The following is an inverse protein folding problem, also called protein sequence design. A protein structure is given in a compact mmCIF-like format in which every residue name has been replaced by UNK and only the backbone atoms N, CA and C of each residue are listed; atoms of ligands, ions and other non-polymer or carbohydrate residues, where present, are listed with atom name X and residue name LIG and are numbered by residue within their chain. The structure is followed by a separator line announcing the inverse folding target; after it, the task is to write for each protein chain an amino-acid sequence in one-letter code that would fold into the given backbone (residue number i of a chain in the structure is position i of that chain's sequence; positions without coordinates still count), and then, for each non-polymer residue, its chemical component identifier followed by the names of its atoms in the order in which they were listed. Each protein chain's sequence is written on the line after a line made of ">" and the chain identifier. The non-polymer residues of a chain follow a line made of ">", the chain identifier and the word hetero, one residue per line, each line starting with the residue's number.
data_IF_132607648298
#
_entry.id   IF_132607648298
#
_cell.length_a   1.000
_cell.length_b   1.000
_cell.length_c   1.000
_cell.angle_alpha   90.00
_cell.angle_beta   90.00
_cell.angle_gamma   90.00
#
_symmetry.space_group_name_H-M   'P 1'
#
loop_
_entity.id
_entity.type
_entity.pdbx_description
1 polymer ?
#
# COMPACT_ATOMS: atom_id res chain seq x y z
N UNK A 1 11.73 -8.73 -17.95
CA UNK A 1 12.71 -9.81 -17.71
C UNK A 1 14.58 -9.38 -17.58
N UNK A 2 14.89 -10.79 -16.50
CA UNK A 2 16.00 -10.01 -16.21
C UNK A 2 16.83 -10.72 -17.42
N UNK A 3 17.13 -11.43 -18.30
CA UNK A 3 17.01 -12.73 -18.78
C UNK A 3 18.93 -13.16 -18.26
N UNK A 4 19.02 -14.03 -17.35
CA UNK A 4 20.44 -14.15 -16.80
C UNK A 4 21.22 -15.12 -18.37
N UNK A 5 22.01 -14.91 -18.33
CA UNK A 5 23.18 -16.03 -19.05
C UNK A 5 24.30 -16.20 -17.79
N UNK A 6 23.83 -17.72 -17.67
CA UNK A 6 24.98 -18.48 -16.29
C UNK A 6 25.86 -18.36 -17.14
N UNK A 7 26.62 -18.71 -18.74
CA UNK A 7 27.80 -19.16 -18.75
C UNK A 7 28.54 -17.97 -19.04
N UNK A 8 28.03 -16.68 -19.26
CA UNK A 8 28.81 -15.40 -19.86
C UNK A 8 28.38 -14.40 -18.26
N UNK A 9 28.35 -14.50 -17.08
CA UNK A 9 27.85 -13.96 -16.33
C UNK A 9 27.14 -12.68 -16.50
N UNK A 10 26.29 -12.01 -17.21
CA UNK A 10 25.81 -11.09 -18.13
C UNK A 10 24.40 -11.12 -17.76
N UNK A 11 23.74 -10.83 -17.80
CA UNK A 11 22.07 -9.83 -18.01
C UNK A 11 21.96 -9.51 -18.94
N UNK A 12 20.79 -9.55 -20.07
CA UNK A 12 19.99 -8.92 -20.56
C UNK A 12 18.88 -8.30 -20.87
N UNK A 13 18.94 -7.77 -19.42
CA UNK A 13 17.62 -7.11 -19.19
C UNK A 13 16.52 -6.52 -19.70
N UNK A 14 15.30 -7.34 -19.84
CA UNK A 14 14.32 -6.19 -20.77
C UNK A 14 12.92 -5.80 -20.39
N UNK A 15 12.92 -4.61 -20.59
CA UNK A 15 11.31 -4.85 -19.58
C UNK A 15 10.27 -3.76 -21.33
N UNK A 16 8.84 -3.95 -20.53
CA UNK A 16 7.94 -3.51 -22.14
C UNK A 16 7.66 -2.02 -21.54
N UNK A 17 8.04 -1.50 -20.52
CA UNK A 17 7.98 0.09 -19.58
C UNK A 17 9.07 0.17 -18.91
N UNK A 18 9.61 1.82 -18.85
CA UNK A 18 10.72 2.50 -18.28
C UNK A 18 9.97 2.50 -16.87
N UNK A 19 9.09 3.14 -16.68
CA UNK A 19 8.65 3.58 -15.56
C UNK A 19 6.99 2.75 -15.03
N UNK A 20 5.94 2.70 -14.34
CA UNK A 20 5.54 1.84 -13.29
C UNK A 20 3.77 2.37 -14.45
N UNK A 21 3.36 1.80 -15.79
CA UNK A 21 2.40 2.02 -16.28
C UNK A 21 0.98 1.36 -15.28
N UNK A 22 -0.21 1.63 -16.28
CA UNK A 22 -1.24 0.82 -15.66
C UNK A 22 -1.79 0.03 -15.68
N UNK A 23 -0.29 -0.65 -16.58
CA UNK A 23 -0.33 -2.64 -16.56
C UNK A 23 -0.04 -2.93 -15.76
N UNK A 24 0.90 -2.15 -14.99
CA UNK A 24 1.93 -2.96 -13.73
C UNK A 24 0.94 -3.44 -12.36
N UNK A 25 -0.44 -2.08 -12.14
CA UNK A 25 -1.32 -2.70 -11.30
C UNK A 25 -2.44 -3.35 -11.97
N UNK A 26 -3.37 -3.17 -13.41
CA UNK A 26 -4.78 -3.22 -13.46
C UNK A 26 -4.22 -4.15 -14.73
N UNK A 27 -3.01 -5.01 -14.47
CA UNK A 27 -3.05 -5.87 -16.30
C UNK A 27 -3.30 -5.33 -17.34
N UNK A 28 -3.11 -6.09 -18.91
CA UNK A 28 -3.48 -5.75 -20.03
C UNK A 28 -4.49 -5.16 -20.02
N UNK A 29 -4.51 -3.78 -20.93
CA UNK A 29 -5.26 -2.59 -20.63
C UNK A 29 -5.99 -2.61 -22.12
N UNK A 30 -5.66 -3.28 -23.17
CA UNK A 30 -6.50 -3.49 -24.68
C UNK A 30 -8.12 -3.59 -24.33
N UNK A 31 -8.67 -3.89 -23.56
CA UNK A 31 -10.43 -4.05 -23.41
C UNK A 31 -10.77 -2.75 -23.03
N UNK A 32 -10.26 -2.62 -21.72
CA UNK A 32 -10.26 -1.20 -21.23
C UNK A 32 -10.28 0.05 -22.53
N UNK A 33 -9.08 0.22 -23.04
CA UNK A 33 -8.90 1.09 -24.37
C UNK A 33 -9.86 0.80 -25.23
N UNK A 34 -10.45 -0.04 -25.96
CA UNK A 34 -11.59 -0.63 -26.77
C UNK A 34 -13.04 -0.06 -26.07
N UNK A 35 -13.29 -0.21 -24.75
CA UNK A 35 -14.56 0.11 -23.92
C UNK A 35 -14.59 1.83 -24.13
N UNK A 36 -13.36 2.41 -23.77
CA UNK A 36 -13.09 3.61 -23.63
C UNK A 36 -13.50 5.09 -25.27
N UNK A 37 -13.37 3.89 -26.29
CA UNK A 37 -13.71 4.55 -27.39
C UNK A 37 -14.68 4.14 -27.72
N UNK A 38 -15.45 3.25 -27.64
CA UNK A 38 -16.26 2.95 -27.97
C UNK A 38 -17.63 4.22 -27.24
N UNK A 39 -17.41 4.67 -26.20
CA UNK A 39 -18.08 5.21 -25.20
C UNK A 39 -19.51 4.67 -25.21
N UNK A 40 -19.55 3.62 -24.96
CA UNK A 40 -21.10 2.45 -24.73
C UNK A 40 -21.12 2.53 -22.68
N UNK A 41 -22.53 3.49 -22.93
CA UNK A 41 -23.06 3.34 -21.60
C UNK A 41 -22.83 1.77 -21.23
N UNK A 42 -22.18 0.86 -21.14
CA UNK A 42 -22.86 -0.30 -20.69
C UNK A 42 -22.03 -0.22 -19.03
N UNK A 43 -22.98 -0.96 -18.45
CA UNK A 43 -23.03 -1.23 -16.95
C UNK A 43 -21.87 -2.09 -16.71
N UNK A 44 -21.21 -2.90 -17.81
CA UNK A 44 -20.50 -3.79 -17.55
C UNK A 44 -18.66 -3.08 -17.55
N UNK A 45 -19.20 -1.72 -18.10
CA UNK A 45 -18.38 -0.65 -18.51
C UNK A 45 -17.93 -0.51 -16.88
N UNK A 46 -18.67 -0.16 -15.55
CA UNK A 46 -18.45 -0.23 -14.15
C UNK A 46 -16.85 -0.19 -13.43
N UNK A 47 -16.61 -1.55 -14.53
CA UNK A 47 -14.85 -1.65 -14.36
C UNK A 47 -14.07 -1.02 -15.10
N UNK A 48 -14.45 -0.29 -16.32
CA UNK A 48 -13.85 -0.12 -16.78
C UNK A 48 -13.43 -1.11 -18.37
N UNK A 49 -13.65 -1.96 -17.87
CA UNK A 49 -12.86 -3.22 -18.65
C UNK A 49 -11.46 -3.85 -18.46
N UNK A 50 -11.04 -2.82 -17.20
CA UNK A 50 -9.48 -3.26 -16.57
C UNK A 50 -9.44 -5.02 -16.40
N UNK A 51 -8.65 -5.31 -16.27
CA UNK A 51 -8.27 -7.27 -16.14
C UNK A 51 -8.32 -7.20 -14.15
N UNK A 52 -7.96 -6.18 -13.60
CA UNK A 52 -7.26 -6.25 -12.38
C UNK A 52 -8.52 -4.77 -11.65
N UNK A 53 -9.07 -4.96 -10.84
CA UNK A 53 -9.63 -3.86 -10.21
C UNK A 53 -9.30 -4.28 -8.37
N UNK A 54 -9.36 -2.60 -7.72
CA UNK A 54 -9.20 -2.95 -6.79
C UNK A 54 -10.72 -2.51 -5.52
N UNK A 55 -11.12 -4.30 -5.72
CA UNK A 55 -12.46 -3.98 -4.92
C UNK A 55 -12.50 -4.24 -3.39
N UNK A 56 -11.60 -4.15 -2.57
CA UNK A 56 -11.61 -4.12 -1.33
C UNK A 56 -12.42 -2.97 -0.66
N UNK A 57 -12.23 -2.00 -1.23
CA UNK A 57 -13.04 -0.79 -0.92
C UNK A 57 -14.54 -0.44 -1.09
N UNK A 58 -14.88 -0.80 -2.12
CA UNK A 58 -15.99 -0.89 -3.01
C UNK A 58 -17.05 -0.99 -2.08
N UNK A 59 -17.81 -0.12 -1.96
CA UNK A 59 -19.41 -0.22 -1.47
C UNK A 59 -19.18 -0.26 0.61
N UNK A 60 -17.75 -0.27 0.95
CA UNK A 60 -17.36 -0.03 2.57
C UNK A 60 -16.96 1.16 3.04
N UNK A 61 -17.82 1.55 3.97
CA UNK A 61 -17.70 2.97 4.86
C UNK A 61 -16.63 2.56 6.42
N UNK A 62 -16.12 3.15 6.65
CA UNK A 62 -15.33 3.15 7.88
C UNK A 62 -16.54 3.73 9.07
N UNK A 63 -16.82 3.52 9.85
CA UNK A 63 -17.60 3.93 10.63
C UNK A 63 -17.23 4.35 11.98
N UNK A 64 -17.15 5.13 12.91
CA UNK A 64 -16.41 6.02 13.59
C UNK A 64 -17.15 5.61 14.73
N UNK A 65 -16.77 5.05 15.90
CA UNK A 65 -17.42 4.40 17.22
C UNK A 65 -17.28 5.66 18.41
N UNK A 66 -18.11 6.59 18.64
CA UNK A 66 -18.23 7.67 19.59
C UNK A 66 -17.81 7.03 20.87
N UNK A 67 -17.58 5.89 21.22
CA UNK A 67 -16.98 5.51 22.27
C UNK A 67 -15.69 5.30 22.80
N UNK A 68 -14.79 4.88 21.21
CA UNK A 68 -13.72 4.59 21.36
C UNK A 68 -13.00 6.33 20.43
N UNK A 69 -13.96 6.08 19.81
CA UNK A 69 -12.93 7.52 18.72
C UNK A 69 -12.53 6.37 17.63
N UNK A 70 -12.53 4.94 17.08
CA UNK A 70 -11.50 4.66 16.12
C UNK A 70 -13.28 3.97 15.77
N UNK A 71 -12.58 4.11 13.85
CA UNK A 71 -13.63 3.67 13.18
C UNK A 71 -13.84 1.93 13.10
N UNK A 72 -14.67 1.43 12.69
CA UNK A 72 -14.88 -0.11 12.33
C UNK A 72 -15.15 0.12 10.32
N UNK A 73 -14.59 -1.03 9.80
CA UNK A 73 -15.05 -0.85 8.66
C UNK A 73 -16.32 -1.92 8.63
N UNK A 74 -17.44 -1.12 7.89
CA UNK A 74 -18.93 -1.65 7.37
C UNK A 74 -19.11 -3.25 7.08
N UNK A 75 -18.00 -3.87 6.06
CA UNK A 75 -17.97 -5.23 6.14
C UNK A 75 -16.56 -5.85 5.93
N UNK A 76 -16.70 -6.88 6.28
CA UNK A 76 -14.70 -7.23 6.37
C UNK A 76 -13.91 -7.38 5.28
N UNK A 77 -12.86 -7.61 4.90
CA UNK A 77 -11.91 -7.80 3.76
C UNK A 77 -12.21 -9.16 3.56
N UNK A 78 -12.26 -8.50 1.85
CA UNK A 78 -12.65 -10.71 1.54
C UNK A 78 -11.50 -10.84 1.00
N UNK A 79 -10.88 -9.66 0.22
CA UNK A 79 -9.49 -10.18 -0.79
C UNK A 79 -8.16 -9.19 -0.17
N UNK A 80 -7.28 -9.87 -0.73
CA UNK A 80 -6.10 -9.26 -0.82
C UNK A 80 -5.27 -8.57 -1.93
N UNK A 81 -6.07 -8.15 -3.20
CA UNK A 81 -5.58 -7.95 -4.62
C UNK A 81 -4.90 -6.67 -4.38
N UNK A 82 -5.84 -5.48 -3.61
CA UNK A 82 -4.50 -4.51 -3.72
C UNK A 82 -3.38 -4.46 -3.02
N UNK A 83 -2.86 -5.21 -1.94
CA UNK A 83 -1.94 -6.00 -0.81
C UNK A 83 -0.95 -6.38 -1.85
N UNK A 84 -1.16 -7.39 -2.65
CA UNK A 84 -0.77 -8.33 -2.97
C UNK A 84 -0.17 -7.56 -4.75
N UNK A 85 -0.71 -6.93 -5.40
CA UNK A 85 -0.16 -6.02 -6.25
C UNK A 85 0.49 -4.67 -6.26
N UNK A 86 0.33 -3.82 -4.87
CA UNK A 86 1.71 -3.07 -3.78
C UNK A 86 2.89 -4.09 -3.69
N UNK A 87 2.96 -4.96 -3.20
CA UNK A 87 3.67 -6.00 -2.50
C UNK A 87 5.27 -5.85 -3.55
N UNK A 88 4.82 -6.36 -4.79
CA UNK A 88 5.80 -6.12 -5.90
C UNK A 88 7.10 -5.46 -6.14
N UNK A 89 6.43 -3.69 -5.57
CA UNK A 89 7.09 -3.05 -5.45
C UNK A 89 7.48 -2.38 -3.99
N UNK A 90 6.99 -2.60 -3.15
CA UNK A 90 6.67 -1.68 -1.79
C UNK A 90 7.13 -3.39 -0.87
N UNK A 91 7.60 -4.58 -1.19
CA UNK A 91 8.26 -5.47 -0.21
C UNK A 91 9.48 -5.86 -0.74
N UNK A 92 10.38 -5.62 0.09
CA UNK A 92 12.00 -6.63 0.42
C UNK A 92 11.16 -8.16 -0.05
N UNK A 93 11.74 -8.46 -1.51
CA UNK A 93 11.47 -10.16 -1.87
C UNK A 93 12.62 -10.75 -2.65
N UNK A 94 12.76 -11.89 -2.98
CA UNK A 94 12.99 -12.70 -3.86
C UNK A 94 12.52 -12.84 -4.64
N UNK A 95 12.42 -12.53 -6.20
CA UNK A 95 11.66 -13.12 -7.63
C UNK A 95 11.86 -14.71 -7.94
N UNK A 96 11.22 -15.58 -7.26
CA UNK A 96 11.28 -17.25 -8.02
C UNK A 96 10.42 -17.46 -9.23
N UNK A 97 9.58 -16.48 -10.06
CA UNK A 97 8.83 -16.66 -10.89
C UNK A 97 8.58 -15.47 -12.07
N UNK A 98 9.22 -15.55 -13.12
CA UNK A 98 8.77 -14.80 -14.23
C UNK A 98 7.23 -14.52 -14.36
N UNK A 99 7.09 -15.37 -13.99
CA UNK A 99 5.46 -15.28 -14.79
C UNK A 99 4.10 -14.38 -14.27
N UNK A 100 4.39 -13.72 -13.24
CA UNK A 100 3.71 -12.65 -12.40
C UNK A 100 3.20 -12.25 -13.52
N UNK A 101 1.14 -11.98 -13.07
CA UNK A 101 0.48 -11.19 -13.60
C UNK A 101 0.18 -10.06 -12.86
N UNK A 102 -0.50 -9.20 -13.00
CA UNK A 102 -0.96 -8.15 -11.78
C UNK A 102 -2.75 -9.33 -11.40
N UNK A 103 -2.67 -9.27 -9.79
CA UNK A 103 -3.88 -9.45 -9.47
C UNK A 103 -3.33 -11.04 -9.22
N UNK A 104 -2.72 -12.04 -9.53
CA UNK A 104 -2.35 -13.01 -8.71
C UNK A 104 -2.00 -12.56 -7.53
N UNK A 105 -1.76 -13.72 -6.65
CA UNK A 105 -1.25 -14.04 -5.03
C UNK A 105 0.32 -13.56 -4.77
N UNK A 106 1.02 -12.74 -4.59
CA UNK A 106 1.96 -12.42 -4.22
C UNK A 106 3.15 -13.38 -3.91
N UNK A 107 2.48 -14.02 -3.17
CA UNK A 107 3.83 -15.09 -2.92
C UNK A 107 3.77 -16.67 -3.65
N UNK A 108 3.04 -16.73 -4.80
CA UNK A 108 2.86 -17.82 -5.83
C UNK A 108 4.11 -17.10 -6.61
N UNK A 109 4.67 -16.13 -6.46
CA UNK A 109 5.76 -15.30 -7.45
C UNK A 109 6.69 -15.12 -6.57
N UNK A 110 6.82 -14.72 -5.11
CA UNK A 110 8.01 -13.68 -4.60
C UNK A 110 7.74 -14.37 -3.28
N UNK A 111 8.68 -14.73 -2.83
CA UNK A 111 10.02 -15.05 -1.44
C UNK A 111 9.83 -13.59 -0.76
N UNK A 112 8.82 -12.89 0.53
CA UNK A 112 9.03 -11.95 1.14
C UNK A 112 9.87 -12.22 2.04
N UNK A 113 10.75 -11.66 2.48
CA UNK A 113 11.10 -11.25 3.94
C UNK A 113 10.54 -11.29 4.77
N UNK A 114 11.32 -12.17 6.01
CA UNK A 114 10.46 -12.72 7.18
C UNK A 114 10.64 -11.59 8.16
N UNK A 115 9.97 -11.58 9.07
CA UNK A 115 10.82 -10.63 10.46
C UNK A 115 11.76 -11.29 10.63
N UNK A 116 12.90 -11.26 10.07
CA UNK A 116 14.34 -11.76 10.71
C UNK A 116 15.12 -10.80 11.29
N UNK A 117 16.30 -10.98 12.53
CA UNK A 117 16.67 -10.23 13.03
C UNK A 117 18.02 -9.64 11.72
N UNK A 118 17.82 -8.42 12.06
CA UNK A 118 18.73 -7.41 10.83
C UNK A 118 17.66 -6.79 10.29
N UNK A 119 16.75 -7.45 9.69
CA UNK A 119 15.90 -6.58 8.88
C UNK A 119 14.49 -5.93 9.69
N UNK A 120 13.96 -5.86 10.73
CA UNK A 120 12.81 -5.66 11.47
C UNK A 120 13.78 -5.70 12.76
N UNK A 121 13.47 -4.73 14.06
CA UNK A 121 13.20 -4.99 15.40
C UNK A 121 12.07 -5.86 15.88
N UNK A 122 12.28 -6.38 17.00
CA UNK A 122 11.44 -7.39 17.51
C UNK A 122 9.68 -6.87 17.70
N UNK A 123 9.35 -5.48 17.12
CA UNK A 123 8.09 -5.01 17.84
C UNK A 123 7.56 -5.16 16.52
N UNK A 124 8.12 -5.48 15.11
CA UNK A 124 7.82 -5.65 13.62
C UNK A 124 8.27 -3.95 12.93
N UNK A 125 9.05 -3.21 13.17
CA UNK A 125 9.22 -2.18 12.95
C UNK A 125 10.38 -2.28 11.77
N UNK A 126 10.48 -1.76 10.64
CA UNK A 126 11.41 -1.69 9.90
C UNK A 126 12.78 -1.71 10.64
N UNK A 127 14.02 -2.14 10.10
CA UNK A 127 15.19 -1.80 10.58
C UNK A 127 16.17 -1.66 8.98
N UNK A 128 16.41 -2.28 8.16
CA UNK A 128 16.89 -2.34 7.07
C UNK A 128 16.09 -2.00 5.93
N UNK A 129 16.57 -1.78 4.69
CA UNK A 129 15.86 -1.54 3.83
C UNK A 129 15.03 -2.91 2.96
N UNK A 130 13.59 -3.02 4.00
CA UNK A 130 12.95 -3.65 4.09
C UNK A 130 11.39 -3.38 3.20
N UNK A 131 11.39 -2.30 2.60
CA UNK A 131 9.91 -1.54 2.69
C UNK A 131 8.80 -1.94 3.11
N UNK A 132 7.39 -1.04 2.63
CA UNK A 132 6.49 -0.83 3.79
C UNK A 132 5.45 -1.94 3.98
N UNK A 133 5.51 -2.96 3.38
CA UNK A 133 4.14 -3.94 3.39
C UNK A 133 4.44 -4.81 4.59
N UNK A 134 5.80 -5.82 4.59
CA UNK A 134 5.99 -6.45 5.82
C UNK A 134 5.95 -5.61 7.23
N UNK A 135 5.84 -4.17 7.37
CA UNK A 135 5.89 -3.32 8.25
C UNK A 135 3.91 -2.97 8.72
N UNK A 136 3.84 -2.94 7.49
CA UNK A 136 2.22 -2.65 7.43
C UNK A 136 1.21 -3.83 7.77
N UNK A 137 1.37 -4.97 7.32
CA UNK A 137 0.97 -6.27 7.21
C UNK A 137 0.94 -6.45 9.14
N UNK A 138 2.23 -5.89 10.02
CA UNK A 138 2.31 -6.40 11.48
C UNK A 138 1.32 -5.23 12.00
N UNK A 139 1.00 -4.73 11.33
CA UNK A 139 0.23 -3.67 11.88
C UNK A 139 -1.59 -3.16 12.51
N UNK A 140 -1.41 -2.94 13.59
CA UNK A 140 -3.52 -2.77 13.62
C UNK A 140 -4.50 -2.39 12.85
N UNK A 141 -3.80 -1.85 12.52
CA UNK A 141 -4.03 -1.14 11.01
C UNK A 141 -4.99 -2.26 9.67
N UNK A 142 -3.97 -3.04 9.55
CA UNK A 142 -3.72 -4.09 8.40
C UNK A 142 -4.92 -5.24 9.14
N UNK A 143 -4.67 -5.42 10.21
CA UNK A 143 -5.68 -6.32 10.93
C UNK A 143 -7.05 -6.15 10.84
N UNK A 144 -7.46 -4.81 11.07
CA UNK A 144 -8.95 -4.47 11.05
C UNK A 144 -9.27 -3.95 9.72
N UNK A 145 -8.33 -4.36 8.57
CA UNK A 145 -9.30 -4.40 7.00
C UNK A 145 -8.65 -3.27 6.69
N UNK A 146 -7.81 -2.50 6.91
CA UNK A 146 -7.25 -1.22 6.19
C UNK A 146 -6.32 -1.89 4.62
N UNK A 147 -6.51 -1.25 3.88
CA UNK A 147 -5.16 -1.45 2.59
C UNK A 147 -4.29 0.03 2.44
N UNK A 148 -3.89 -0.30 1.44
CA UNK A 148 -2.87 0.68 1.28
C UNK A 148 -3.55 2.24 0.24
N UNK A 149 -4.55 1.81 -0.47
CA UNK A 149 -5.45 2.95 -0.69
C UNK A 149 -6.43 3.19 0.19
N UNK A 150 -6.62 2.88 1.43
CA UNK A 150 -7.89 3.82 2.39
C UNK A 150 -6.67 5.21 2.77
N UNK A 151 -5.42 4.87 2.82
CA UNK A 151 -4.62 6.94 3.19
C UNK A 151 -4.09 7.15 1.59
N UNK A 152 -3.44 6.18 0.70
CA UNK A 152 -2.91 6.56 -0.24
C UNK A 152 -3.61 6.64 -2.10
N UNK A 153 -3.30 7.77 -2.32
CA UNK A 153 -3.49 7.92 -3.92
C UNK A 153 -2.67 7.20 -4.85
N UNK A 154 -2.56 5.99 -5.57
CA UNK A 154 -1.46 5.56 -6.25
C UNK A 154 -1.63 6.31 -7.85
N UNK A 155 -2.44 7.15 -8.20
CA UNK A 155 -2.66 7.44 -9.54
C UNK A 155 -1.76 9.02 -8.91
N UNK A 156 -2.52 9.74 -8.05
CA UNK A 156 -1.69 11.22 -7.61
C UNK A 156 -0.04 11.14 -7.15
N UNK A 157 0.28 9.60 -6.30
CA UNK A 157 1.86 9.59 -5.85
C UNK A 157 1.26 10.19 -4.72
N UNK A 158 -0.24 10.75 -3.54
CA UNK A 158 -0.07 11.39 -2.97
C UNK A 158 -0.77 10.73 -1.83
N UNK A 159 -1.19 11.28 -0.53
CA UNK A 159 -2.40 11.17 -0.14
C UNK A 159 -3.51 11.30 0.08
N UNK A 160 -4.96 11.25 0.30
CA UNK A 160 -6.11 11.20 0.11
C UNK A 160 -5.98 12.66 0.87
N UNK A 161 -5.27 12.74 1.83
CA UNK A 161 -5.53 14.03 2.58
C UNK A 161 -4.74 14.69 3.45
N UNK A 162 -4.24 15.49 3.28
CA UNK A 162 -2.67 15.76 3.93
C UNK A 162 -3.01 15.85 5.58
N UNK A 163 -1.47 15.76 6.14
CA UNK A 163 -1.21 16.03 7.22
C UNK A 163 -1.80 15.18 8.41
N UNK A 164 -2.38 15.34 9.53
CA UNK A 164 -3.76 14.57 10.43
C UNK A 164 -4.53 14.57 9.93
N UNK A 165 -5.24 15.46 8.75
CA UNK A 165 -6.36 14.86 8.15
C UNK A 165 -6.47 13.05 7.43
N UNK A 166 -5.74 12.78 6.88
CA UNK A 166 -5.38 11.43 6.76
C UNK A 166 -6.01 10.22 7.39
N UNK A 167 -5.47 11.05 9.11
CA UNK A 167 -5.68 9.52 10.25
C UNK A 167 -7.18 9.64 10.19
N UNK A 168 -7.68 11.36 10.45
CA UNK A 168 -9.16 11.90 10.11
C UNK A 168 -10.27 11.03 10.26
N UNK A 169 -9.73 10.44 8.78
CA UNK A 169 -11.24 9.52 8.06
C UNK A 169 -11.40 8.62 9.48
N UNK A 170 -10.22 7.93 10.15
CA UNK A 170 -11.18 6.83 10.71
C UNK A 170 -10.97 7.00 12.32
N UNK A 171 -10.14 7.84 12.64
CA UNK A 171 -9.40 8.38 14.13
C UNK A 171 -10.42 9.93 14.01
N UNK A 172 -11.30 9.50 15.94
CA UNK A 172 -12.08 10.85 15.59
C UNK A 172 -11.21 12.08 15.78
N UNK A 173 -11.20 13.02 15.73
CA UNK A 173 -10.17 14.55 15.68
C UNK A 173 -10.66 14.98 17.13
N UNK A 174 -11.84 14.91 17.82
CA UNK A 174 -12.25 15.56 18.74
C UNK A 174 -11.41 14.58 19.93
N UNK A 175 -10.83 13.51 20.29
CA UNK A 175 -10.62 12.93 20.68
C UNK A 175 -8.78 12.69 20.63
N UNK A 176 -8.79 12.07 18.95
CA UNK A 176 -7.32 12.23 19.27
C UNK A 176 -6.12 13.41 18.20
N UNK A 177 -6.83 14.33 17.71
CA UNK A 177 -6.27 15.82 17.35
C UNK A 177 -6.13 16.34 18.37
N UNK A 178 -5.48 16.29 19.91
CA UNK A 178 -5.75 16.95 20.45
C UNK A 178 -4.82 17.36 22.14
N UNK A 179 -4.49 18.31 22.66
CA UNK A 179 -3.08 18.56 23.68
C UNK A 179 -3.46 17.64 24.59
N UNK A 180 -4.79 16.73 24.82
CA UNK A 180 -4.92 15.80 25.74
C UNK A 180 -4.38 14.57 25.35
N UNK A 181 -4.11 14.44 24.34
CA UNK A 181 -3.75 12.82 23.68
C UNK A 181 -2.37 13.20 23.57
N UNK A 182 -2.01 14.26 22.53
CA UNK A 182 -0.31 14.64 21.89
C UNK A 182 0.60 15.34 22.59
N UNK A 183 -0.06 16.16 23.77
CA UNK A 183 0.61 17.02 24.74
C UNK A 183 1.19 17.99 24.27
N UNK A 184 1.06 18.42 22.87
CA UNK A 184 1.77 19.58 22.23
C UNK A 184 0.45 20.70 21.80
N UNK A 185 1.10 21.77 21.46
CA UNK A 185 0.67 23.05 20.62
C UNK A 185 -0.21 22.78 19.18
N UNK A 186 -1.46 22.68 19.35
CA UNK A 186 -2.26 22.51 17.71
C UNK A 186 -1.08 23.12 16.79
N UNK A 187 -1.57 22.56 15.81
CA UNK A 187 -0.62 22.73 14.45
C UNK A 187 1.12 22.57 14.92
N UNK A 188 1.82 22.23 15.61
CA UNK A 188 3.11 22.06 16.50
C UNK A 188 3.61 21.20 15.37
N UNK A 189 4.79 20.55 14.79
CA UNK A 189 5.02 19.77 14.52
C UNK A 189 5.06 18.41 15.57
N UNK A 190 5.11 18.37 16.60
CA UNK A 190 4.58 17.83 17.92
C UNK A 190 3.44 16.90 17.74
N UNK A 191 2.46 18.24 16.96
CA UNK A 191 1.11 17.42 17.38
C UNK A 191 0.74 16.53 15.60
N UNK A 192 1.51 16.50 14.68
CA UNK A 192 1.41 15.54 13.99
C UNK A 192 1.44 13.89 14.11
N UNK A 193 -0.03 13.33 13.85
CA UNK A 193 0.06 12.04 13.69
C UNK A 193 1.21 10.90 14.05
N UNK A 194 1.62 11.31 12.72
CA UNK A 194 2.68 10.55 11.89
C UNK A 194 3.95 10.74 13.07
N UNK A 195 4.36 11.86 13.42
CA UNK A 195 5.71 12.03 14.29
C UNK A 195 5.96 11.37 15.38
N UNK A 196 4.89 10.46 16.05
CA UNK A 196 4.92 9.72 17.17
C UNK A 196 3.94 8.41 16.93
N UNK A 197 3.10 7.85 15.45
CA UNK A 197 2.67 6.68 15.56
C UNK A 197 3.40 6.20 13.99
N UNK A 198 4.19 6.70 13.12
CA UNK A 198 4.79 6.27 12.40
C UNK A 198 6.49 6.90 12.40
N UNK A 199 7.05 6.44 13.10
CA UNK A 199 8.56 6.82 13.56
C UNK A 199 9.20 6.96 11.85
N UNK A 200 9.85 8.05 11.51
CA UNK A 200 10.70 8.44 10.24
C UNK A 200 12.49 7.52 10.74
N UNK A 201 12.35 6.83 9.94
CA UNK A 201 14.50 6.47 9.61
C UNK A 201 14.58 6.56 8.54
N UNK A 202 15.78 7.09 8.34
CA UNK A 202 16.32 7.78 7.41
C UNK A 202 17.11 6.23 6.71
N UNK A 203 16.98 5.83 6.05
CA UNK A 203 17.53 4.35 5.14
C UNK A 203 18.39 5.03 3.59
N UNK A 204 19.60 4.35 3.69
CA UNK A 204 20.89 4.46 2.45
C UNK A 204 21.12 5.91 2.86
N UNK A 205 21.64 5.97 3.86
CA UNK A 205 21.76 8.07 4.32
C UNK A 205 20.97 8.89 3.61
N UNK A 206 20.14 8.53 2.32
CA UNK A 206 19.67 9.64 2.00
C UNK A 206 18.00 9.80 1.94
N UNK A 207 17.67 8.36 2.57
CA UNK A 207 15.57 8.33 1.94
C UNK A 207 14.95 8.41 3.23
N UNK A 208 14.36 9.60 3.98
CA UNK A 208 14.08 9.31 5.33
C UNK A 208 12.31 8.51 4.79
N UNK A 209 12.07 8.23 5.65
CA UNK A 209 10.50 6.94 5.42
C UNK A 209 10.08 6.82 6.66
N UNK A 210 8.46 6.76 6.84
CA UNK A 210 7.55 6.61 7.49
C UNK A 210 7.24 5.01 8.13
N UNK A 211 7.86 4.37 9.22
CA UNK A 211 6.99 2.75 9.43
C UNK A 211 5.83 2.87 9.30
N UNK A 212 5.46 1.47 8.66
CA UNK A 212 3.68 1.41 8.57
C UNK A 212 3.61 0.26 9.71
N UNK A 213 4.03 -0.31 10.59
CA UNK A 213 3.64 -1.11 11.64
C UNK A 213 3.41 -0.33 12.72
N UNK A 214 2.34 0.65 12.57
CA UNK A 214 1.35 1.46 13.62
C UNK A 214 0.08 0.77 13.67
#
# INVERSE_FOLDING_TARGET
>A
RRNFDAAAGTFATRWAEISVGCEACHGPGSHHVALARDATDDPASARGGLTVTFDERRGVAWVIDPVTGNATRSAPRTTSTELDVCAQCHARRGQFSDAYRAGEPFTDHYLPALLSQGLYYPDGQQRDEVFDWGSFLSSRMHAKGVTCGDCHDPHGGTLHAPGNAVCAQCHATARYDTPSHHFHAPGSAGAACAACHMKTETYMVVDPRHDHSF
#
